data_IF_106678915054
#
_entry.id   IF_106678915054
#
_cell.length_a   1.000
_cell.length_b   1.000
_cell.length_c   1.000
_cell.angle_alpha   90.00
_cell.angle_beta   90.00
_cell.angle_gamma   90.00
#
_symmetry.space_group_name_H-M   'P 1'
#
loop_
_entity.id
_entity.type
_entity.pdbx_description
1 polymer ?
#
# COMPACT_ATOMS: atom_id res chain seq x y z
N UNK A 1 6.79 6.04 8.54
CA UNK A 1 5.91 5.27 8.86
C UNK A 1 6.06 4.24 7.86
N UNK A 2 5.73 2.76 7.96
CA UNK A 2 6.29 1.82 6.95
C UNK A 2 5.02 1.17 5.96
N UNK A 3 4.35 1.44 4.66
CA UNK A 3 3.42 0.85 4.22
C UNK A 3 4.20 0.03 3.04
N UNK A 4 3.54 -1.64 3.51
CA UNK A 4 4.20 -3.09 2.97
C UNK A 4 3.03 -3.49 2.15
N UNK A 5 2.98 -3.39 0.79
CA UNK A 5 2.13 -3.56 0.07
C UNK A 5 2.36 -4.67 -1.10
N UNK A 6 1.64 -6.08 -0.86
CA UNK A 6 1.83 -7.44 -1.25
C UNK A 6 0.44 -7.54 -2.26
N UNK A 7 0.87 -6.84 -3.47
CA UNK A 7 -0.31 -7.84 -4.51
C UNK A 7 1.21 -9.47 -4.59
N UNK A 8 1.43 -9.99 -4.42
CA UNK A 8 1.77 -11.36 -5.21
C UNK A 8 0.99 -10.83 -6.51
N UNK A 9 1.97 -10.80 -7.55
CA UNK A 9 1.00 -11.00 -8.88
C UNK A 9 1.05 -12.49 -8.69
N UNK A 10 -0.04 -13.34 -8.64
CA UNK A 10 -0.41 -14.72 -8.66
C UNK A 10 0.37 -15.03 -10.28
N UNK A 11 1.49 -15.66 -9.81
CA UNK A 11 1.85 -16.34 -11.58
C UNK A 11 0.62 -17.09 -11.68
N UNK A 12 -0.08 -16.83 -12.80
CA UNK A 12 -1.06 -17.48 -12.98
C UNK A 12 -0.54 -18.96 -13.66
N UNK A 13 -0.89 -19.93 -12.88
CA UNK A 13 -0.60 -21.61 -13.51
C UNK A 13 -1.54 -21.57 -14.73
N UNK A 14 -1.29 -21.56 -15.66
CA UNK A 14 -1.54 -21.66 -16.86
C UNK A 14 -2.38 -20.83 -17.47
N UNK A 15 -2.49 -19.86 -18.52
CA UNK A 15 -3.59 -19.73 -19.04
C UNK A 15 -4.99 -20.35 -19.40
N UNK A 16 -5.99 -19.97 -18.53
CA UNK A 16 -7.03 -20.65 -18.82
C UNK A 16 -8.07 -20.12 -19.30
N UNK A 17 -9.00 -20.10 -20.05
CA UNK A 17 -9.69 -19.51 -21.02
C UNK A 17 -11.41 -20.61 -21.28
N UNK A 18 -12.25 -19.82 -20.80
CA UNK A 18 -13.56 -19.90 -21.27
C UNK A 18 -14.25 -19.44 -23.00
N UNK A 19 -13.92 -20.49 -23.52
CA UNK A 19 -14.87 -20.00 -24.81
C UNK A 19 -16.09 -20.81 -25.16
N UNK A 20 -17.07 -19.52 -25.46
CA UNK A 20 -18.68 -20.33 -25.71
C UNK A 20 -18.43 -20.30 -27.50
N UNK A 21 -18.97 -21.60 -28.05
CA UNK A 21 -18.82 -21.21 -29.24
C UNK A 21 -20.39 -22.62 -29.69
N UNK A 22 -21.47 -22.44 -29.98
CA UNK A 22 -22.87 -23.04 -30.43
C UNK A 22 -23.31 -24.12 -28.92
N UNK A 23 -23.24 -23.57 -27.84
CA UNK A 23 -23.18 -23.99 -26.72
C UNK A 23 -22.08 -25.17 -26.20
N UNK A 24 -21.12 -25.21 -26.49
CA UNK A 24 -19.92 -26.05 -25.71
C UNK A 24 -19.00 -24.50 -25.53
N UNK A 25 -18.56 -24.95 -24.04
CA UNK A 25 -17.81 -24.22 -23.19
C UNK A 25 -16.43 -24.78 -23.27
N UNK A 26 -15.17 -24.07 -23.68
CA UNK A 26 -14.04 -25.28 -23.51
C UNK A 26 -13.45 -24.42 -22.55
N UNK A 27 -12.38 -24.85 -21.98
CA UNK A 27 -11.34 -24.39 -21.02
C UNK A 27 -10.11 -24.62 -21.58
N UNK A 28 -9.73 -23.61 -22.67
CA UNK A 28 -8.30 -23.40 -23.15
C UNK A 28 -6.72 -23.22 -22.08
N UNK A 29 -5.47 -24.01 -22.08
CA UNK A 29 -4.62 -23.98 -21.32
C UNK A 29 -3.59 -24.16 -21.92
N UNK A 30 -2.34 -22.85 -21.85
CA UNK A 30 -1.13 -22.92 -22.12
C UNK A 30 0.05 -23.37 -21.08
N UNK A 31 0.80 -24.18 -21.22
CA UNK A 31 2.23 -24.11 -20.53
C UNK A 31 2.96 -23.02 -20.95
N UNK A 32 4.00 -23.28 -20.15
CA UNK A 32 5.62 -22.23 -20.45
C UNK A 32 6.04 -22.70 -21.54
N UNK A 33 6.13 -23.68 -22.41
CA UNK A 33 6.51 -24.12 -23.83
C UNK A 33 5.51 -23.56 -25.05
N UNK A 34 4.39 -23.21 -24.47
CA UNK A 34 3.43 -22.38 -25.82
C UNK A 34 2.77 -23.48 -26.78
N UNK A 35 2.79 -24.66 -25.77
CA UNK A 35 1.62 -25.78 -26.24
C UNK A 35 0.35 -25.49 -25.23
N UNK A 36 -0.56 -25.91 -26.48
CA UNK A 36 -2.35 -25.59 -25.95
C UNK A 36 -2.42 -26.97 -25.57
N UNK A 37 -3.39 -26.63 -24.30
CA UNK A 37 -4.21 -27.91 -23.90
C UNK A 37 -5.46 -27.77 -24.26
N UNK A 38 -6.43 -28.29 -24.35
CA UNK A 38 -8.29 -27.78 -24.68
C UNK A 38 -8.20 -29.17 -23.85
N UNK A 39 -9.10 -27.84 -22.69
CA UNK A 39 -9.67 -29.33 -21.25
C UNK A 39 -11.66 -28.47 -21.51
N UNK A 40 -12.07 -29.70 -20.88
CA UNK A 40 -13.60 -29.33 -20.07
C UNK A 40 -13.43 -28.72 -19.14
N UNK A 41 -14.84 -27.36 -19.33
CA UNK A 41 -14.42 -26.71 -18.10
C UNK A 41 -15.20 -26.83 -17.04
N UNK A 42 -15.76 -28.14 -16.55
CA UNK A 42 -16.32 -28.71 -15.39
C UNK A 42 -15.25 -29.32 -15.02
N UNK A 43 -14.56 -30.29 -15.11
CA UNK A 43 -14.07 -31.22 -14.47
C UNK A 43 -12.28 -31.18 -14.87
N UNK A 44 -12.15 -30.22 -15.81
CA UNK A 44 -10.53 -29.85 -16.01
C UNK A 44 -10.20 -31.05 -17.51
N UNK A 45 -10.50 -31.68 -17.55
CA UNK A 45 -9.92 -33.15 -18.29
C UNK A 45 -10.05 -32.59 -19.94
N UNK A 46 -8.74 -33.78 -20.48
CA UNK A 46 -8.45 -33.28 -22.06
C UNK A 46 -9.73 -33.46 -22.37
N UNK A 47 -9.48 -32.64 -23.94
CA UNK A 47 -11.06 -33.02 -24.65
C UNK A 47 -10.65 -34.07 -25.52
N UNK A 48 -11.36 -34.57 -26.07
CA UNK A 48 -11.13 -36.07 -26.70
C UNK A 48 -10.80 -35.51 -28.32
N UNK A 49 -9.85 -35.98 -29.24
CA UNK A 49 -9.23 -35.58 -30.82
C UNK A 49 -10.38 -35.15 -31.66
N UNK A 50 -11.74 -36.03 -31.44
CA UNK A 50 -12.84 -35.58 -32.64
C UNK A 50 -13.14 -34.41 -32.28
N UNK A 51 -13.06 -34.28 -30.99
CA UNK A 51 -14.05 -32.94 -30.55
C UNK A 51 -12.86 -31.58 -30.73
N UNK A 52 -11.90 -31.77 -30.50
CA UNK A 52 -10.46 -30.96 -30.78
C UNK A 52 -10.54 -30.62 -32.25
N UNK A 53 -10.82 -31.57 -33.14
CA UNK A 53 -10.54 -31.16 -34.49
C UNK A 53 -11.86 -30.35 -34.98
N UNK A 54 -12.99 -30.92 -34.56
CA UNK A 54 -14.03 -30.46 -35.20
C UNK A 54 -14.43 -28.72 -34.92
N UNK A 55 -13.78 -28.52 -32.92
CA UNK A 55 -13.68 -27.13 -32.75
C UNK A 55 -12.30 -26.41 -33.71
N UNK A 56 -11.61 -26.86 -33.90
CA UNK A 56 -10.02 -25.93 -34.43
C UNK A 56 -10.76 -25.74 -35.96
N UNK A 57 -11.64 -26.59 -36.70
CA UNK A 57 -11.95 -26.46 -38.29
C UNK A 57 -13.01 -25.46 -37.62
N UNK A 58 -14.08 -25.21 -37.20
CA UNK A 58 -15.20 -24.38 -36.83
C UNK A 58 -15.19 -22.80 -36.34
N UNK A 59 -14.09 -22.72 -35.16
CA UNK A 59 -13.52 -21.38 -34.97
C UNK A 59 -12.10 -21.40 -34.66
N UNK A 60 -11.55 -21.47 -36.15
CA UNK A 60 -10.24 -21.25 -35.72
C UNK A 60 -10.15 -19.57 -36.11
N UNK A 61 -10.95 -18.88 -36.08
CA UNK A 61 -10.87 -17.14 -35.90
C UNK A 61 -10.81 -16.77 -34.46
N UNK A 62 -11.95 -17.13 -34.30
CA UNK A 62 -12.18 -16.71 -32.56
C UNK A 62 -10.96 -17.18 -31.64
N UNK A 63 -10.68 -18.25 -31.97
CA UNK A 63 -9.40 -19.15 -31.52
C UNK A 63 -8.03 -18.35 -31.04
N UNK A 64 -7.69 -17.90 -32.83
CA UNK A 64 -7.23 -16.97 -32.74
C UNK A 64 -6.97 -15.80 -32.05
N UNK A 65 -7.83 -15.01 -32.47
CA UNK A 65 -8.35 -13.83 -31.52
C UNK A 65 -8.40 -13.78 -29.96
N UNK A 66 -8.70 -15.11 -29.81
CA UNK A 66 -8.52 -15.59 -28.15
C UNK A 66 -7.11 -15.33 -27.71
N UNK A 67 -6.51 -16.18 -28.78
CA UNK A 67 -4.98 -16.38 -28.20
C UNK A 67 -3.96 -14.87 -28.39
N UNK A 68 -4.76 -14.38 -29.25
CA UNK A 68 -3.86 -13.27 -29.49
C UNK A 68 -4.49 -12.36 -27.98
N UNK A 69 -5.96 -12.23 -27.35
CA UNK A 69 -5.88 -11.77 -26.75
C UNK A 69 -5.28 -11.88 -24.91
N UNK A 70 -5.16 -12.94 -25.10
CA UNK A 70 -4.44 -14.01 -24.01
C UNK A 70 -2.73 -13.74 -24.13
N UNK A 71 -2.44 -13.88 -24.70
CA UNK A 71 -0.81 -13.44 -25.34
C UNK A 71 -1.06 -11.93 -24.73
N UNK A 72 -1.56 -11.20 -25.41
CA UNK A 72 -1.55 -9.81 -24.44
C UNK A 72 -1.57 -9.55 -23.32
N UNK A 73 -2.68 -10.24 -22.59
CA UNK A 73 -2.64 -10.57 -20.96
C UNK A 73 -1.31 -10.92 -20.35
N UNK A 74 -0.84 -11.78 -20.74
CA UNK A 74 0.74 -12.52 -20.71
C UNK A 74 1.52 -11.58 -20.43
N UNK A 75 1.73 -10.59 -21.75
CA UNK A 75 2.55 -9.58 -22.14
C UNK A 75 2.36 -8.00 -21.44
N UNK A 76 0.99 -8.24 -20.97
CA UNK A 76 0.65 -7.08 -20.12
C UNK A 76 1.37 -6.28 -19.09
N UNK A 77 1.68 -7.56 -18.20
CA UNK A 77 2.11 -7.24 -17.40
C UNK A 77 3.78 -6.61 -17.33
N UNK A 78 4.34 -6.63 -18.72
CA UNK A 78 5.28 -6.19 -19.28
C UNK A 78 5.02 -4.79 -19.95
N UNK A 79 3.73 -4.44 -20.03
CA UNK A 79 3.26 -2.75 -21.23
C UNK A 79 2.96 -2.15 -20.09
N UNK A 80 3.02 -3.03 -18.82
CA UNK A 80 2.30 -1.73 -17.60
C UNK A 80 3.65 -1.64 -17.22
N UNK A 81 4.84 -2.33 -16.88
CA UNK A 81 6.29 -1.75 -16.12
C UNK A 81 6.45 -0.80 -16.67
N UNK A 82 6.61 -0.17 -18.32
CA UNK A 82 6.95 1.28 -18.67
C UNK A 82 5.99 2.27 -18.36
N UNK A 83 5.04 1.94 -18.32
CA UNK A 83 3.53 2.58 -18.20
C UNK A 83 3.31 3.65 -17.58
N UNK A 84 3.84 3.32 -15.94
CA UNK A 84 3.60 3.44 -14.81
C UNK A 84 3.02 5.24 -14.43
N UNK A 85 4.30 5.96 -15.35
CA UNK A 85 4.15 7.19 -14.81
C UNK A 85 3.05 8.25 -15.69
N UNK A 86 1.96 7.18 -16.46
CA UNK A 86 1.46 7.89 -17.76
C UNK A 86 0.25 7.94 -17.47
N UNK A 87 -0.69 7.61 -15.96
CA UNK A 87 -1.65 7.81 -14.93
C UNK A 87 -1.16 8.78 -13.92
N UNK A 88 -0.64 10.00 -14.39
CA UNK A 88 -0.74 10.79 -13.28
C UNK A 88 -0.92 12.09 -13.33
N UNK A 89 -1.34 13.34 -12.21
CA UNK A 89 -1.94 14.14 -12.21
C UNK A 89 -0.53 15.57 -11.88
N UNK A 90 -0.49 16.79 -12.31
CA UNK A 90 0.66 17.76 -12.52
C UNK A 90 0.39 18.11 -10.71
N UNK A 91 1.76 18.41 -10.49
CA UNK A 91 2.00 19.25 -8.96
C UNK A 91 0.71 20.34 -8.78
N UNK A 92 0.48 20.00 -7.67
CA UNK A 92 -0.75 21.04 -7.21
C UNK A 92 -0.03 22.16 -6.09
N UNK A 93 -0.38 23.23 -5.97
CA UNK A 93 -0.04 23.98 -4.30
C UNK A 93 -1.17 24.63 -3.40
N UNK A 94 -2.43 23.82 -4.28
CA UNK A 94 -4.28 23.52 -3.18
C UNK A 94 -4.46 22.79 -3.79
N UNK A 95 -5.46 22.07 -2.75
CA UNK A 95 -6.13 21.25 -3.11
C UNK A 95 -7.89 21.21 -2.04
N UNK A 96 -8.52 21.30 -2.52
CA UNK A 96 -9.65 21.86 -2.61
C UNK A 96 -10.65 20.78 -2.94
N UNK A 97 -11.42 20.53 -1.37
CA UNK A 97 -12.65 19.44 -1.68
C UNK A 97 -14.04 20.10 -1.72
N UNK A 98 -14.73 20.03 -2.71
CA UNK A 98 -16.03 20.18 -2.72
C UNK A 98 -16.99 19.26 -2.19
N UNK A 99 -17.76 19.63 -1.16
CA UNK A 99 -19.04 18.35 -0.89
C UNK A 99 -19.89 17.90 -1.82
N UNK A 100 -20.02 16.42 -1.46
CA UNK A 100 -21.12 15.65 -2.98
C UNK A 100 -22.12 15.81 -2.30
N UNK A 101 -23.32 16.02 -3.24
CA UNK A 101 -24.80 15.46 -2.16
C UNK A 101 -25.34 14.06 -2.23
N UNK A 102 -26.11 14.01 -1.44
CA UNK A 102 -26.36 12.19 -1.42
C UNK A 102 -27.02 11.93 -2.18
N UNK A 103 -26.54 10.73 -2.86
CA UNK A 103 -26.71 10.12 -4.46
C UNK A 103 -27.82 9.63 -4.54
N UNK A 104 -28.56 9.38 -3.47
CA UNK A 104 -29.73 8.70 -3.42
C UNK A 104 -31.36 9.78 -3.06
N UNK A 105 -32.17 9.46 -3.74
CA UNK A 105 -33.09 10.60 -4.02
C UNK A 105 -34.08 9.93 -2.58
N UNK A 106 -34.64 10.78 -1.64
CA UNK A 106 -35.62 10.50 -0.93
C UNK A 106 -36.55 9.01 -1.54
N UNK A 107 -37.28 8.27 -1.14
CA UNK A 107 -38.18 7.42 -0.91
C UNK A 107 -39.84 7.89 -1.77
N UNK A 108 -40.23 7.25 -2.98
CA UNK A 108 -41.51 7.82 -2.89
C UNK A 108 -42.62 7.24 -2.48
N UNK A 109 -43.28 8.07 -2.00
CA UNK A 109 -44.94 7.57 -0.81
C UNK A 109 -45.49 6.69 -2.54
N UNK A 110 -46.25 5.66 -1.78
CA UNK A 110 -46.86 4.97 -2.82
C UNK A 110 -48.52 5.42 -2.50
N UNK A 111 -49.51 4.99 -3.54
CA UNK A 111 -51.01 5.52 -3.40
C UNK A 111 -51.35 4.72 -2.57
N UNK A 112 -52.35 5.02 -1.41
CA UNK A 112 -52.95 3.85 -1.02
C UNK A 112 -54.05 3.79 -1.65
N UNK A 113 -54.49 2.53 -1.20
CA UNK A 113 -55.60 1.77 -1.70
C UNK A 113 -56.89 2.40 -1.46
N UNK A 114 -57.82 3.20 -2.62
CA UNK A 114 -59.09 3.70 -2.51
C UNK A 114 -60.38 2.94 -1.79
N UNK A 115 -61.35 3.40 -0.98
CA UNK A 115 -62.26 2.81 -0.27
C UNK A 115 -63.37 2.52 -2.19
N UNK A 116 -63.71 0.85 -1.88
CA UNK A 116 -64.72 0.51 -3.37
C UNK A 116 -66.17 0.23 -2.72
N UNK A 117 -66.91 0.07 -3.96
CA UNK A 117 -68.31 0.04 -3.41
C UNK A 117 -68.61 -1.22 -2.44
N UNK A 118 -67.60 -2.53 -3.01
CA UNK A 118 -67.60 -3.81 -2.06
C UNK A 118 -66.56 -3.16 -0.86
N UNK A 119 -66.02 -2.69 -0.38
CA UNK A 119 -65.81 -2.56 1.14
C UNK A 119 -66.68 -1.72 1.82
N UNK A 120 -67.61 -0.83 1.13
CA UNK A 120 -68.56 -0.15 2.46
C UNK A 120 -69.61 -1.38 2.63
N UNK A 121 -69.86 -2.00 2.22
CA UNK A 121 -71.10 -3.04 2.09
C UNK A 121 -70.23 -4.73 2.91
N UNK A 122 -68.99 -5.17 3.03
CA UNK A 122 -68.43 -5.96 3.43
C UNK A 122 -67.10 -5.44 4.47
N UNK A 123 -67.52 -5.65 5.68
CA UNK A 123 -66.44 -4.95 6.72
C UNK A 123 -65.25 -5.70 6.38
N UNK A 124 -65.03 -6.81 6.37
CA UNK A 124 -64.00 -7.69 6.10
C UNK A 124 -63.18 -7.07 5.09
N UNK A 125 -63.71 -6.72 3.96
CA UNK A 125 -63.26 -6.07 3.07
C UNK A 125 -62.30 -4.80 2.90
N UNK A 126 -63.06 -4.12 3.99
CA UNK A 126 -62.54 -2.72 4.31
C UNK A 126 -61.80 -2.62 5.04
N UNK A 127 -61.87 -4.07 6.16
CA UNK A 127 -60.24 -4.31 7.20
C UNK A 127 -58.81 -4.27 6.61
N UNK A 128 -59.61 -5.28 5.36
CA UNK A 128 -58.11 -6.03 4.74
C UNK A 128 -57.42 -4.50 3.63
N UNK A 129 -58.61 -3.84 3.38
CA UNK A 129 -57.85 -2.39 2.90
C UNK A 129 -57.01 -1.84 3.31
N UNK A 130 -58.01 -1.28 5.00
CA UNK A 130 -57.22 -0.84 5.69
C UNK A 130 -55.59 -0.90 6.44
N UNK A 131 -55.57 -2.82 6.44
CA UNK A 131 -54.82 -3.56 6.66
C UNK A 131 -53.41 -3.15 5.46
N UNK A 132 -53.79 -2.70 4.36
CA UNK A 132 -52.68 -2.99 3.35
C UNK A 132 -52.31 -1.11 3.47
N UNK A 133 -53.25 -0.51 3.33
CA UNK A 133 -52.69 1.16 3.53
C UNK A 133 -51.89 1.00 4.43
N UNK A 134 -52.31 0.49 5.83
CA UNK A 134 -51.47 1.15 6.90
C UNK A 134 -50.23 0.15 6.90
N UNK A 135 -49.40 -0.81 6.25
CA UNK A 135 -48.46 -1.80 5.75
C UNK A 135 -48.07 -0.41 4.80
N UNK A 136 -48.52 -0.36 3.74
CA UNK A 136 -48.11 1.10 2.66
C UNK A 136 -47.16 1.90 3.22
N UNK A 137 -47.85 2.62 4.35
CA UNK A 137 -47.43 3.74 4.97
C UNK A 137 -46.65 3.56 6.28
N UNK A 138 -46.18 2.19 6.65
CA UNK A 138 -45.45 1.85 7.80
C UNK A 138 -44.03 1.20 6.51
N UNK A 139 -44.28 1.00 5.50
CA UNK A 139 -42.80 0.76 5.05
C UNK A 139 -42.05 1.62 4.27
N UNK A 140 -43.27 2.72 3.81
CA UNK A 140 -42.88 4.52 3.43
C UNK A 140 -42.08 5.17 5.01
N UNK A 141 -42.71 4.89 5.64
CA UNK A 141 -41.95 5.58 7.04
C UNK A 141 -40.93 4.86 7.46
N UNK A 142 -40.45 3.68 7.15
CA UNK A 142 -39.08 2.81 7.28
C UNK A 142 -38.48 2.83 6.28
N UNK A 143 -38.56 3.17 4.98
CA UNK A 143 -37.58 3.68 4.07
C UNK A 143 -37.12 4.79 4.13
N UNK A 144 -38.00 5.72 4.60
CA UNK A 144 -37.80 7.38 4.70
C UNK A 144 -37.01 7.47 6.10
N UNK A 145 -37.19 6.93 6.76
CA UNK A 145 -36.47 6.54 7.90
C UNK A 145 -34.83 6.32 7.34
N UNK A 146 -34.91 5.16 7.27
CA UNK A 146 -33.56 4.54 6.68
C UNK A 146 -32.61 5.87 5.85
N UNK A 147 -33.61 6.22 4.97
CA UNK A 147 -32.73 7.22 3.84
C UNK A 147 -32.16 8.33 4.84
N UNK A 148 -33.18 8.76 5.31
CA UNK A 148 -32.58 10.14 6.31
C UNK A 148 -31.46 9.94 6.89
N UNK A 149 -31.37 8.53 7.83
CA UNK A 149 -30.18 7.90 8.16
C UNK A 149 -28.74 8.33 7.50
N UNK A 150 -29.09 7.49 6.33
CA UNK A 150 -28.00 7.65 5.57
C UNK A 150 -27.43 8.82 5.41
N UNK A 151 -28.31 10.07 4.45
CA UNK A 151 -28.05 10.76 4.70
C UNK A 151 -27.44 12.05 5.29
N UNK A 152 -28.00 11.66 6.59
CA UNK A 152 -27.12 12.58 7.86
C UNK A 152 -25.83 11.98 8.04
N UNK A 153 -25.40 10.61 7.69
CA UNK A 153 -24.47 9.86 7.95
C UNK A 153 -23.35 10.15 6.84
N UNK A 154 -23.78 10.14 5.45
CA UNK A 154 -23.13 11.20 4.47
C UNK A 154 -23.12 12.44 4.57
N UNK A 155 -23.54 13.41 4.72
CA UNK A 155 -24.02 14.52 4.93
C UNK A 155 -22.41 14.86 6.25
N UNK A 156 -22.78 14.22 7.68
CA UNK A 156 -21.80 14.13 8.26
C UNK A 156 -20.28 14.08 7.55
N UNK A 157 -20.01 12.80 6.95
CA UNK A 157 -18.66 12.33 6.47
C UNK A 157 -18.24 13.44 5.19
N UNK A 158 -19.32 14.17 4.57
CA UNK A 158 -18.71 14.91 3.84
C UNK A 158 -18.27 16.26 4.14
N UNK A 159 -19.04 16.93 5.72
CA UNK A 159 -18.21 18.18 6.19
C UNK A 159 -16.97 17.90 6.86
N UNK A 160 -16.60 16.24 7.23
CA UNK A 160 -15.24 15.84 7.66
C UNK A 160 -14.19 15.57 6.65
N UNK A 161 -14.89 15.38 5.72
CA UNK A 161 -13.75 15.81 5.14
C UNK A 161 -13.42 16.76 4.39
N UNK A 162 -14.37 17.75 3.59
CA UNK A 162 -14.49 19.27 3.45
C UNK A 162 -13.38 19.79 4.49
N UNK A 163 -13.07 19.54 6.14
CA UNK A 163 -12.65 20.55 7.19
C UNK A 163 -11.52 19.47 7.38
N UNK A 164 -11.24 17.91 6.81
CA UNK A 164 -9.60 17.16 6.46
C UNK A 164 -8.79 17.76 5.78
N UNK A 165 -9.81 18.36 4.43
CA UNK A 165 -9.10 18.44 3.31
C UNK A 165 -8.89 20.00 3.15
N UNK A 166 -9.39 20.82 3.31
CA UNK A 166 -9.12 22.27 3.29
C UNK A 166 -8.70 23.34 4.46
N UNK A 167 -9.10 22.42 5.55
CA UNK A 167 -8.32 23.10 5.96
C UNK A 167 -7.18 22.31 7.16
N UNK A 168 -7.54 21.06 7.73
CA UNK A 168 -6.14 20.53 8.05
C UNK A 168 -4.83 20.32 7.42
N UNK A 169 -5.03 20.03 6.07
CA UNK A 169 -4.16 19.19 5.13
C UNK A 169 -3.41 20.68 4.87
N UNK A 170 -4.36 21.33 4.43
CA UNK A 170 -3.95 22.68 3.92
C UNK A 170 -3.12 23.63 5.02
N UNK A 171 -3.21 23.26 6.10
CA UNK A 171 -2.43 24.20 7.25
C UNK A 171 -1.25 23.63 8.12
N UNK A 172 -1.09 22.10 7.16
CA UNK A 172 0.38 21.47 7.40
C UNK A 172 -0.39 20.73 8.39
N UNK A 173 -1.17 20.63 9.31
CA UNK A 173 -1.94 19.31 10.16
C UNK A 173 -0.66 17.70 9.29
N UNK A 174 0.10 17.57 10.84
CA UNK A 174 0.45 16.33 10.12
C UNK A 174 0.52 14.83 10.43
N UNK A 175 -0.33 14.88 11.29
CA UNK A 175 -1.32 13.47 11.44
C UNK A 175 -2.20 13.36 10.11
N UNK A 176 -2.76 14.53 9.77
CA UNK A 176 -3.54 14.38 8.14
C UNK A 176 -2.49 14.33 7.00
N UNK A 177 -1.58 15.10 7.11
CA UNK A 177 -0.32 14.63 6.33
C UNK A 177 -0.09 13.36 5.87
N UNK A 178 0.15 12.56 7.30
CA UNK A 178 0.76 11.74 7.21
C UNK A 178 -0.40 10.28 7.02
N UNK A 179 -1.74 10.44 7.45
CA UNK A 179 -3.00 9.56 7.11
C UNK A 179 -2.95 9.63 5.68
N UNK A 180 -3.45 11.06 4.41
CA UNK A 180 -3.21 11.28 3.27
C UNK A 180 -2.38 10.51 2.29
N UNK A 181 -0.78 10.13 2.98
CA UNK A 181 0.45 9.78 2.20
C UNK A 181 -0.04 8.57 2.16
N UNK A 182 0.00 7.76 3.56
CA UNK A 182 -0.11 6.29 3.46
C UNK A 182 -1.36 5.74 2.85
N UNK A 183 -2.49 6.34 2.46
CA UNK A 183 -3.54 5.91 2.07
C UNK A 183 -3.41 5.76 0.22
N UNK A 184 -2.52 7.47 -0.29
CA UNK A 184 -1.98 7.82 -1.22
C UNK A 184 -1.25 6.18 -2.15
N UNK A 185 -0.09 6.13 -1.54
CA UNK A 185 1.35 5.54 -1.45
C UNK A 185 0.57 4.30 -1.13
N UNK A 186 -0.38 3.37 -0.54
CA UNK A 186 -1.50 2.27 -0.40
C UNK A 186 -1.84 1.94 -2.08
N UNK A 187 -2.60 3.07 -2.35
CA UNK A 187 -3.54 2.87 -3.39
C UNK A 187 -2.62 2.99 -5.02
N UNK A 188 -1.30 3.45 -4.88
CA UNK A 188 -0.81 3.19 -6.30
C UNK A 188 -0.84 1.55 -6.39
N UNK A 189 -0.93 1.57 -7.60
CA UNK A 189 -1.07 -0.35 -8.50
C UNK A 189 0.22 -0.61 -8.79
N UNK A 190 0.97 -0.65 -8.24
CA UNK A 190 2.29 -0.95 -8.33
C UNK A 190 2.23 -2.62 -9.15
N UNK A 191 2.84 -3.06 -10.61
CA UNK A 191 3.06 -4.19 -11.07
C UNK A 191 3.81 -5.26 -10.83
N UNK A 192 4.84 -4.93 -9.79
CA UNK A 192 5.84 -5.65 -8.88
C UNK A 192 5.85 -5.02 -7.51
N UNK A 193 6.17 -6.43 -6.79
CA UNK A 193 6.51 -5.79 -5.03
C UNK A 193 7.08 -4.57 -4.65
N UNK A 194 6.94 -3.26 -4.07
CA UNK A 194 7.28 -2.49 -4.17
C UNK A 194 6.89 -1.97 -2.24
N UNK A 195 7.78 -1.37 -1.65
CA UNK A 195 7.32 -1.16 -0.15
C UNK A 195 8.45 0.14 -0.11
N UNK A 196 7.53 0.70 0.71
CA UNK A 196 8.03 2.54 0.72
C UNK A 196 7.54 2.84 2.19
N UNK A 197 8.83 3.33 2.92
CA UNK A 197 9.11 3.94 4.23
C UNK A 197 8.86 5.43 3.97
N UNK A 198 8.37 6.36 4.29
CA UNK A 198 8.50 7.80 4.68
C UNK A 198 8.51 8.26 6.07
N UNK A 199 9.23 9.32 6.24
CA UNK A 199 9.24 10.63 7.03
C UNK A 199 9.28 12.09 6.60
N UNK A 200 8.66 12.84 7.31
CA UNK A 200 8.61 14.25 6.76
C UNK A 200 9.09 15.13 8.13
N UNK A 201 9.75 15.67 7.20
CA UNK A 201 11.16 16.59 7.98
C UNK A 201 10.65 18.06 7.43
N UNK A 202 10.02 18.56 8.42
CA UNK A 202 9.22 19.99 7.83
C UNK A 202 8.40 19.87 6.46
N UNK A 203 9.09 20.37 5.24
CA UNK A 203 7.92 20.47 3.89
C UNK A 203 9.34 19.23 3.18
N UNK A 204 9.99 18.71 3.80
CA UNK A 204 10.76 17.99 3.11
C UNK A 204 10.10 16.37 3.20
N UNK A 205 9.79 15.47 1.85
CA UNK A 205 9.76 13.89 2.51
C UNK A 205 10.30 13.71 1.94
N UNK A 206 11.06 12.28 2.84
CA UNK A 206 11.96 11.43 2.84
C UNK A 206 11.34 10.46 2.87
N UNK A 207 11.56 9.70 1.59
CA UNK A 207 11.57 8.26 1.05
C UNK A 207 12.46 7.58 0.85
N UNK A 208 12.49 6.39 1.62
CA UNK A 208 12.92 4.97 1.20
C UNK A 208 12.08 3.77 0.52
N UNK A 209 12.46 3.54 -0.56
CA UNK A 209 11.82 3.08 -1.79
C UNK A 209 12.82 1.22 -1.65
N UNK A 210 11.92 0.35 -1.51
CA UNK A 210 12.37 -1.14 -2.00
C UNK A 210 11.86 -1.30 -3.29
N UNK A 211 12.23 -1.35 -3.89
CA UNK A 211 12.35 -1.22 -5.65
C UNK A 211 12.34 -3.26 -5.77
N UNK A 212 11.54 -3.66 -6.78
CA UNK A 212 11.57 -4.84 -7.67
C UNK A 212 12.64 -5.54 -7.96
N UNK A 213 13.26 -6.39 -8.20
CA UNK A 213 14.46 -6.98 -8.04
C UNK A 213 14.09 -7.03 -9.66
N UNK A 214 15.89 -6.85 -10.78
CA UNK A 214 15.94 -7.70 -12.22
C UNK A 214 14.66 -8.77 -12.24
N UNK A 215 15.06 -10.06 -11.51
CA UNK A 215 14.74 -11.40 -11.27
C UNK A 215 13.17 -11.36 -11.82
N UNK A 216 12.49 -10.09 -11.18
CA UNK A 216 11.15 -10.19 -11.35
C UNK A 216 10.27 -9.65 -12.19
N UNK A 217 11.53 -9.39 -13.42
CA UNK A 217 11.28 -8.95 -15.06
C UNK A 217 11.28 -9.96 -15.91
N UNK A 218 10.30 -11.07 -15.85
CA UNK A 218 9.73 -11.53 -17.28
C UNK A 218 10.32 -11.41 -18.22
N UNK A 219 10.96 -12.88 -18.26
CA UNK A 219 12.16 -13.02 -19.83
C UNK A 219 11.69 -13.40 -21.16
N UNK A 220 10.44 -13.65 -21.04
CA UNK A 220 9.74 -14.21 -22.00
C UNK A 220 8.47 -13.28 -22.57
N UNK A 221 8.33 -13.28 -23.95
CA UNK A 221 7.36 -12.88 -24.65
C UNK A 221 6.62 -14.11 -24.90
N UNK A 222 5.28 -13.86 -25.33
CA UNK A 222 4.26 -14.71 -26.02
C UNK A 222 3.49 -14.25 -27.25
N UNK A 223 3.56 -14.86 -28.79
CA UNK A 223 2.74 -13.88 -29.32
C UNK A 223 1.80 -15.44 -30.21
N UNK A 224 0.84 -14.69 -30.20
CA UNK A 224 -0.31 -15.67 -31.45
C UNK A 224 0.10 -15.42 -33.26
N UNK A 225 0.23 -16.50 -33.34
CA UNK A 225 0.29 -16.42 -35.11
C UNK A 225 -1.08 -15.96 -35.63
N UNK A 226 -1.06 -15.09 -36.38
CA UNK A 226 -1.97 -14.41 -37.20
C UNK A 226 -3.15 -15.59 -37.98
N UNK A 227 -2.30 -16.47 -38.78
CA UNK A 227 -2.86 -17.65 -39.23
C UNK A 227 -3.49 -18.66 -38.66
N UNK A 228 -2.63 -19.12 -38.00
CA UNK A 228 -2.41 -20.72 -37.01
C UNK A 228 -2.37 -20.43 -35.71
N UNK A 229 -3.36 -22.01 -35.44
CA UNK A 229 -3.45 -22.00 -33.58
C UNK A 229 -1.94 -22.17 -33.11
N UNK A 230 -0.96 -21.43 -33.16
CA UNK A 230 0.48 -21.93 -32.72
C UNK A 230 0.57 -20.43 -31.88
N UNK A 231 1.40 -20.50 -30.97
CA UNK A 231 2.16 -19.91 -29.73
C UNK A 231 3.38 -19.84 -29.80
N UNK A 232 4.13 -18.82 -30.06
CA UNK A 232 5.48 -18.68 -30.40
C UNK A 232 6.07 -18.17 -29.17
N UNK A 233 6.78 -18.50 -28.29
CA UNK A 233 7.93 -18.13 -27.07
C UNK A 233 8.97 -17.90 -27.42
N UNK A 234 9.65 -16.07 -27.60
CA UNK A 234 10.31 -15.43 -27.58
C UNK A 234 11.26 -15.06 -26.28
N UNK A 235 12.52 -15.78 -25.93
CA UNK A 235 13.46 -15.10 -24.96
C UNK A 235 13.91 -13.86 -25.01
N UNK A 236 13.48 -12.89 -24.67
CA UNK A 236 13.79 -11.88 -24.30
C UNK A 236 15.73 -11.81 -23.97
N UNK A 237 16.50 -10.81 -24.96
CA UNK A 237 17.75 -10.47 -24.56
C UNK A 237 18.39 -10.18 -23.36
N UNK A 238 19.52 -10.33 -22.80
CA UNK A 238 19.27 -9.74 -21.11
C UNK A 238 19.52 -8.12 -21.19
N UNK A 239 19.94 -7.33 -22.34
CA UNK A 239 19.95 -6.26 -22.86
C UNK A 239 18.54 -5.90 -22.68
N UNK A 240 17.79 -6.27 -23.43
CA UNK A 240 16.41 -5.47 -23.52
C UNK A 240 15.53 -5.98 -21.83
N UNK A 241 16.29 -7.08 -21.57
CA UNK A 241 15.33 -6.88 -19.97
C UNK A 241 15.79 -5.88 -19.38
N UNK A 242 16.96 -5.18 -19.33
CA UNK A 242 17.82 -4.60 -18.50
C UNK A 242 17.04 -3.38 -18.73
N UNK A 243 16.90 -2.45 -20.09
CA UNK A 243 16.60 -1.61 -20.86
C UNK A 243 14.68 -1.53 -19.80
N UNK A 244 14.09 -3.34 -19.96
CA UNK A 244 12.48 -2.59 -19.26
C UNK A 244 12.95 -2.35 -18.03
N UNK A 245 13.99 -3.15 -16.99
CA UNK A 245 14.00 -2.88 -15.89
C UNK A 245 14.36 -1.35 -15.23
N UNK A 246 15.15 -0.87 -15.71
CA UNK A 246 15.71 0.54 -15.93
C UNK A 246 14.59 1.35 -15.96
N UNK A 247 13.70 0.91 -17.16
CA UNK A 247 12.53 2.07 -17.61
C UNK A 247 11.61 1.90 -15.70
N UNK A 248 11.07 0.61 -15.79
CA UNK A 248 10.23 0.06 -14.63
C UNK A 248 10.49 1.36 -13.53
N UNK A 249 11.83 0.91 -12.66
CA UNK A 249 12.29 1.39 -11.63
C UNK A 249 12.09 3.08 -11.64
N UNK A 250 12.36 3.97 -12.67
CA UNK A 250 12.26 5.01 -12.70
C UNK A 250 10.52 5.59 -12.88
N UNK A 251 10.09 4.67 -13.26
CA UNK A 251 8.13 4.90 -14.09
C UNK A 251 7.84 4.98 -12.08
N UNK A 252 8.73 4.22 -11.66
CA UNK A 252 7.96 3.98 -10.32
C UNK A 252 8.47 5.28 -9.37
N UNK A 253 9.50 5.43 -9.25
CA UNK A 253 9.91 7.18 -8.81
C UNK A 253 9.28 8.28 -9.09
N UNK A 254 9.11 7.68 -10.78
CA UNK A 254 8.47 9.12 -11.05
C UNK A 254 6.88 9.60 -11.04
N UNK A 255 5.90 8.08 -10.51
CA UNK A 255 4.81 8.34 -10.21
C UNK A 255 4.55 8.43 -8.56
N UNK A 256 5.51 7.90 -7.94
CA UNK A 256 5.32 8.39 -6.58
C UNK A 256 5.69 9.47 -6.67
N UNK A 257 6.38 10.53 -6.98
CA UNK A 257 7.03 11.84 -6.81
C UNK A 257 6.11 12.91 -7.24
N UNK A 258 5.45 12.35 -8.65
CA UNK A 258 3.72 12.89 -8.80
C UNK A 258 3.46 13.23 -8.19
N UNK A 259 2.23 11.91 -8.07
CA UNK A 259 1.24 11.85 -6.99
C UNK A 259 1.10 12.19 -5.45
N UNK A 260 2.27 12.51 -5.23
CA UNK A 260 2.67 12.93 -3.85
C UNK A 260 2.78 14.52 -4.20
N UNK A 261 3.36 15.27 -4.92
CA UNK A 261 3.02 16.56 -5.28
C UNK A 261 1.74 17.02 -5.64
N UNK A 262 1.32 16.06 -6.70
CA UNK A 262 -0.28 16.56 -6.86
C UNK A 262 -1.13 16.82 -5.75
N UNK A 263 -0.94 15.66 -4.71
CA UNK A 263 -2.08 15.74 -3.85
C UNK A 263 -1.84 16.28 -2.39
N UNK A 264 -0.59 16.34 -2.47
CA UNK A 264 -0.07 16.86 -0.83
C UNK A 264 0.64 18.72 -1.17
N UNK A 265 -0.15 19.60 -1.00
CA UNK A 265 -0.11 21.41 -1.33
C UNK A 265 1.69 21.80 -0.46
N UNK A 266 1.47 20.52 0.76
CA UNK A 266 2.41 21.49 2.11
C UNK A 266 4.00 21.08 1.58
N UNK A 267 4.07 19.78 0.66
CA UNK A 267 5.56 19.17 0.63
C UNK A 267 6.01 20.20 -0.65
N UNK A 268 7.10 20.61 -0.22
CA UNK A 268 7.87 21.61 -1.08
C UNK A 268 9.22 20.64 -1.80
N UNK A 269 9.56 20.04 -1.01
CA UNK A 269 10.58 19.10 -1.62
C UNK A 269 10.57 17.34 -1.53
N UNK A 270 11.01 16.43 -2.40
CA UNK A 270 11.19 15.24 -2.40
C UNK A 270 13.02 14.78 -2.09
N UNK A 271 13.07 14.19 -1.02
CA UNK A 271 14.26 13.42 -0.89
C UNK A 271 14.31 11.52 -1.11
N UNK A 272 14.44 11.33 -1.85
CA UNK A 272 14.10 10.02 -2.30
C UNK A 272 15.40 9.02 -2.52
N UNK A 273 15.14 7.98 -2.11
CA UNK A 273 16.57 6.97 -2.20
C UNK A 273 16.11 5.42 -2.13
N UNK A 274 16.16 4.99 -3.38
CA UNK A 274 15.57 3.31 -3.95
C UNK A 274 16.75 2.59 -4.17
N UNK A 275 16.61 1.47 -3.43
CA UNK A 275 17.52 0.79 -3.00
C UNK A 275 16.51 -0.70 -3.74
N UNK A 276 17.46 -2.22 -4.04
CA UNK A 276 17.30 -3.53 -4.64
C UNK A 276 17.44 -4.34 -2.97
N UNK A 277 17.20 -5.21 -2.99
CA UNK A 277 17.71 -6.43 -2.52
C UNK A 277 18.52 -7.09 -3.14
N UNK A 278 20.06 -8.05 -2.74
CA UNK A 278 20.76 -8.82 -3.25
C UNK A 278 21.37 -9.51 -2.02
N UNK A 279 21.73 -11.24 -2.81
CA UNK A 279 22.54 -11.52 -1.84
C UNK A 279 23.60 -10.90 -1.80
N UNK A 280 24.50 -10.70 -0.61
CA UNK A 280 25.73 -10.57 -0.74
C UNK A 280 26.83 -11.35 -0.84
N UNK A 281 27.51 -11.53 -1.67
CA UNK A 281 28.31 -12.85 -2.59
C UNK A 281 29.27 -13.46 -1.54
N UNK A 282 29.83 -12.67 -0.71
CA UNK A 282 30.81 -12.80 0.14
C UNK A 282 30.03 -14.41 1.80
N UNK A 283 28.43 -13.77 1.97
CA UNK A 283 28.28 -14.47 2.97
C UNK A 283 26.89 -15.01 2.74
N UNK A 284 26.43 -14.57 1.64
CA UNK A 284 24.91 -14.91 1.29
C UNK A 284 23.88 -14.29 2.59
N UNK A 285 23.99 -13.06 2.78
CA UNK A 285 23.07 -12.11 3.73
C UNK A 285 22.24 -11.20 2.42
N UNK A 286 20.96 -10.94 2.71
CA UNK A 286 20.24 -9.92 2.06
C UNK A 286 20.58 -8.82 2.25
N UNK A 287 20.92 -7.88 1.93
CA UNK A 287 21.53 -6.17 1.74
C UNK A 287 20.90 -5.75 0.84
N UNK A 288 20.96 -4.56 1.36
CA UNK A 288 20.43 -3.12 0.29
C UNK A 288 21.49 -3.14 -0.64
N UNK A 289 20.94 -2.87 -1.56
CA UNK A 289 22.19 -2.39 -2.74
C UNK A 289 21.05 -1.03 -3.27
N UNK A 290 21.13 0.39 -2.89
CA UNK A 290 20.66 1.60 -3.46
C UNK A 290 21.39 1.63 -5.05
N UNK A 291 20.32 1.91 -5.41
CA UNK A 291 20.55 2.36 -7.40
C UNK A 291 20.31 3.49 -8.13
N UNK A 292 19.58 4.32 -6.82
CA UNK A 292 19.45 5.31 -7.64
C UNK A 292 18.79 6.30 -6.28
N UNK A 293 19.34 7.81 -6.04
CA UNK A 293 18.86 9.05 -5.09
C UNK A 293 18.59 10.31 -5.48
N UNK A 294 17.82 10.81 -5.41
CA UNK A 294 17.41 12.21 -5.94
C UNK A 294 16.35 13.31 -4.92
N UNK A 295 16.97 14.59 -5.21
CA UNK A 295 16.23 15.06 -4.51
C UNK A 295 15.59 16.31 -5.73
N UNK A 296 14.23 16.25 -5.28
CA UNK A 296 13.47 17.34 -5.98
C UNK A 296 12.68 18.41 -5.54
N UNK A 297 12.80 19.33 -5.88
CA UNK A 297 12.47 20.91 -5.31
C UNK A 297 10.59 20.72 -6.37
N UNK A 298 9.58 20.88 -5.31
CA UNK A 298 8.26 21.21 -6.17
C UNK A 298 7.91 22.07 -7.46
N UNK A 299 8.96 23.21 -6.98
CA UNK A 299 8.71 24.43 -8.00
C UNK A 299 9.65 23.99 -9.40
N UNK A 300 11.34 23.17 -9.23
CA UNK A 300 11.16 22.59 -10.09
C UNK A 300 10.74 21.34 -10.96
N UNK A 301 9.90 20.78 -9.99
CA UNK A 301 8.98 19.53 -10.54
C UNK A 301 8.20 20.20 -11.78
N UNK A 302 7.72 21.61 -11.34
CA UNK A 302 6.48 22.09 -12.48
C UNK A 302 7.09 21.99 -14.14
N UNK A 303 8.20 22.67 -14.20
CA UNK A 303 8.61 22.53 -15.44
C UNK A 303 8.45 21.47 -16.61
N UNK A 304 8.16 20.24 -15.94
CA UNK A 304 7.82 18.95 -16.45
C UNK A 304 6.53 18.95 -17.19
N UNK A 305 6.06 19.08 -18.42
CA UNK A 305 5.24 19.11 -19.40
C UNK A 305 4.25 17.57 -19.29
N UNK A 306 3.40 17.59 -18.09
CA UNK A 306 2.40 17.12 -18.05
C UNK A 306 1.55 16.59 -18.97
N UNK A 307 1.40 17.29 -20.03
CA UNK A 307 0.12 17.50 -21.07
C UNK A 307 0.94 16.36 -21.74
N UNK A 308 2.15 16.27 -22.04
CA UNK A 308 2.92 15.65 -23.07
C UNK A 308 3.36 14.29 -22.43
N UNK A 309 2.81 13.64 -21.37
CA UNK A 309 3.87 13.42 -20.63
C UNK A 309 4.46 11.18 -21.17
N UNK A 310 3.55 11.32 -22.55
CA UNK A 310 3.76 10.14 -23.22
C UNK A 310 5.05 9.88 -23.95
N UNK A 311 5.59 11.42 -24.04
CA UNK A 311 7.16 11.72 -24.88
C UNK A 311 8.33 11.52 -23.66
N UNK A 312 7.96 11.53 -22.45
CA UNK A 312 8.73 11.94 -21.34
C UNK A 312 9.54 10.33 -21.30
N UNK A 313 10.86 11.09 -21.96
CA UNK A 313 11.45 9.71 -21.49
C UNK A 313 12.15 9.74 -19.95
N UNK A 314 11.63 9.37 -18.71
CA UNK A 314 11.46 8.74 -17.23
C UNK A 314 13.13 8.39 -17.13
N UNK A 315 13.75 8.08 -18.08
CA UNK A 315 15.23 7.70 -17.54
C UNK A 315 16.26 8.93 -17.55
N UNK A 316 16.09 9.27 -18.88
CA UNK A 316 16.61 11.09 -19.20
C UNK A 316 15.93 12.15 -17.82
N UNK A 317 14.90 12.05 -17.85
CA UNK A 317 14.09 13.36 -17.08
C UNK A 317 14.97 13.12 -15.81
N UNK A 318 15.06 12.32 -15.14
CA UNK A 318 16.06 12.90 -13.89
C UNK A 318 17.43 13.89 -13.87
N UNK A 319 17.51 13.78 -14.89
CA UNK A 319 19.06 14.51 -15.10
C UNK A 319 19.11 15.50 -14.99
N UNK A 320 18.13 16.42 -14.93
CA UNK A 320 17.20 17.83 -15.03
C UNK A 320 17.20 18.20 -13.57
N UNK A 321 17.81 16.84 -12.16
CA UNK A 321 17.24 17.20 -10.82
C UNK A 321 18.88 16.84 -10.39
N UNK A 322 18.91 17.20 -9.12
CA UNK A 322 20.28 16.39 -7.93
C UNK A 322 19.72 14.81 -7.99
N UNK A 323 20.77 14.27 -8.87
CA UNK A 323 20.29 12.52 -9.21
C UNK A 323 21.86 12.39 -8.79
N UNK A 324 21.44 11.32 -7.84
CA UNK A 324 22.62 10.54 -7.49
C UNK A 324 22.36 8.93 -8.14
N UNK A 325 22.66 8.74 -9.80
CA UNK A 325 22.44 7.19 -10.15
C UNK A 325 24.28 6.99 -11.09
N UNK A 326 24.35 5.33 -10.62
CA UNK A 326 25.26 4.88 -11.38
C UNK A 326 24.61 3.70 -11.95
N UNK A 327 24.89 3.84 -13.27
CA UNK A 327 24.36 3.05 -14.05
C UNK A 327 25.03 3.08 -15.81
N UNK A 328 25.30 1.91 -16.36
CA UNK A 328 25.65 1.66 -17.52
C UNK A 328 24.47 1.78 -18.89
N UNK A 329 24.96 2.92 -20.16
CA UNK A 329 23.70 2.63 -21.30
C UNK A 329 22.86 1.52 -21.51
N UNK A 330 23.72 0.15 -20.94
CA UNK A 330 22.62 -0.53 -21.04
C UNK A 330 21.74 -1.17 -20.16
N UNK A 331 21.54 -0.20 -18.93
CA UNK A 331 20.73 -0.68 -17.90
C UNK A 331 21.65 -1.54 -16.56
N UNK A 332 22.44 -1.21 -16.36
CA UNK A 332 23.26 -2.10 -15.68
C UNK A 332 24.00 -1.23 -14.20
N UNK A 333 23.14 -1.43 -13.18
CA UNK A 333 23.23 -0.56 -11.65
C UNK A 333 24.37 -1.09 -11.25
N UNK A 334 25.07 0.07 -10.44
CA UNK A 334 26.10 0.20 -9.47
C UNK A 334 25.78 0.35 -8.32
N UNK A 335 25.66 -0.35 -7.07
CA UNK A 335 25.67 0.69 -5.90
C UNK A 335 26.02 2.33 -5.40
N UNK A 336 24.95 3.03 -5.02
CA UNK A 336 25.63 4.02 -5.04
C UNK A 336 25.16 4.64 -3.55
N UNK A 337 26.27 5.68 -3.31
CA UNK A 337 25.59 6.13 -1.28
C UNK A 337 24.70 7.36 -1.81
N UNK A 338 23.33 7.19 -1.14
CA UNK A 338 22.49 7.92 -0.86
C UNK A 338 22.25 9.02 -0.55
N UNK A 339 21.62 10.23 -0.79
CA UNK A 339 21.14 11.46 -0.12
C UNK A 339 21.12 11.58 1.35
N UNK A 340 20.34 10.67 1.67
CA UNK A 340 20.13 10.43 3.24
C UNK A 340 19.49 8.55 2.91
N UNK A 341 18.70 8.51 4.27
CA UNK A 341 18.19 6.75 4.09
C UNK A 341 17.97 6.85 5.54
N UNK A 342 16.06 6.44 5.79
CA UNK A 342 15.89 6.03 7.17
C UNK A 342 16.28 4.96 7.95
N UNK A 343 16.88 4.48 7.12
CA UNK A 343 17.32 3.13 7.95
C UNK A 343 18.64 3.45 8.32
N UNK A 344 19.91 4.48 7.77
CA UNK A 344 21.31 5.02 8.34
C UNK A 344 20.49 5.78 9.70
N UNK A 345 19.71 6.66 9.55
CA UNK A 345 20.08 8.18 10.29
C UNK A 345 19.35 7.36 11.72
N UNK A 346 18.17 6.85 11.59
CA UNK A 346 17.40 5.40 12.61
C UNK A 346 18.90 5.07 13.83
N UNK A 347 19.51 4.04 13.09
CA UNK A 347 21.10 3.93 13.43
C UNK A 347 21.87 5.12 13.86
N UNK A 348 21.87 5.90 12.69
CA UNK A 348 22.91 6.50 13.54
C UNK A 348 22.32 7.38 14.67
N UNK A 349 20.86 7.97 14.94
CA UNK A 349 20.84 8.64 15.99
C UNK A 349 20.80 7.82 17.08
N UNK A 350 20.46 6.31 16.83
CA UNK A 350 20.65 4.95 17.63
C UNK A 350 22.26 4.83 18.30
N UNK A 351 23.08 4.89 17.36
CA UNK A 351 24.78 5.20 18.26
C UNK A 351 25.21 6.55 18.54
N UNK A 352 24.84 7.77 18.15
CA UNK A 352 24.97 8.83 18.38
C UNK A 352 23.99 8.91 20.47
N UNK A 353 22.89 8.41 20.37
CA UNK A 353 22.55 8.37 21.79
C UNK A 353 23.28 7.34 22.49
N UNK A 354 23.11 6.14 21.72
CA UNK A 354 24.25 5.16 22.85
C UNK A 354 25.69 5.96 23.04
N UNK A 355 26.02 6.54 21.88
CA UNK A 355 27.77 7.41 22.37
C UNK A 355 27.50 8.10 23.31
N UNK A 356 26.14 8.95 23.33
CA UNK A 356 25.66 10.38 24.62
C UNK A 356 25.89 9.55 25.91
N UNK A 357 25.00 8.47 25.97
CA UNK A 357 24.83 7.15 26.88
C UNK A 357 26.65 7.18 27.50
N UNK A 358 27.22 6.75 26.87
CA UNK A 358 28.46 6.06 27.40
C UNK A 358 29.46 7.07 27.33
N UNK A 359 29.21 8.53 27.05
CA UNK A 359 29.88 9.68 27.68
C UNK A 359 29.11 10.13 28.79
N UNK A 360 27.85 9.84 29.45
CA UNK A 360 27.52 10.28 30.40
C UNK A 360 27.95 9.49 31.36
N UNK A 361 27.98 8.43 30.93
CA UNK A 361 28.90 6.71 31.92
C UNK A 361 30.09 7.38 31.94
N UNK A 362 30.53 7.73 31.35
CA UNK A 362 32.12 8.29 31.47
C UNK A 362 32.57 9.41 32.30
N UNK A 363 31.52 10.53 31.87
CA UNK A 363 31.21 11.29 32.99
C UNK A 363 31.25 10.96 34.09
N UNK A 364 29.94 10.25 34.28
CA UNK A 364 29.78 10.05 35.82
C UNK A 364 30.47 8.83 36.60
N UNK A 365 31.30 7.98 35.84
CA UNK A 365 32.40 7.77 36.23
C UNK A 365 33.92 8.59 36.85
N UNK A 366 34.02 9.48 35.62
CA UNK A 366 35.42 10.34 36.30
C UNK A 366 34.82 11.35 37.68
N UNK A 367 33.34 11.65 37.21
CA UNK A 367 32.56 12.02 38.68
C UNK A 367 32.58 11.40 39.99
N UNK A 368 32.11 10.18 39.56
CA UNK A 368 32.80 8.97 40.95
C UNK A 368 34.25 8.54 41.55
N UNK A 369 34.85 8.16 40.34
CA UNK A 369 36.79 8.67 40.70
C UNK A 369 37.20 10.10 41.39
N UNK A 370 36.07 11.30 41.21
CA UNK A 370 36.21 12.72 41.78
C UNK A 370 36.22 12.69 43.27
N UNK A 371 34.80 12.04 42.93
CA UNK A 371 33.78 11.53 44.77
C UNK A 371 34.69 10.63 45.79
N UNK A 372 35.71 9.66 45.09
CA UNK A 372 35.71 8.38 45.79
C UNK A 372 37.30 8.80 46.80
N UNK A 373 37.70 9.94 46.71
CA UNK A 373 38.34 10.34 47.78
C UNK A 373 37.66 10.65 49.07
N UNK A 374 36.33 10.62 49.40
CA UNK A 374 36.46 10.93 50.88
C UNK A 374 35.05 9.77 51.16
N UNK A 375 35.33 8.88 51.96
CA UNK A 375 35.03 8.07 52.74
C UNK A 375 33.56 7.03 52.34
N UNK A 376 33.98 5.56 52.80
CA UNK A 376 33.89 4.74 52.72
C UNK A 376 32.22 4.08 53.35
N UNK A 377 31.42 3.34 52.51
CA UNK A 377 30.65 2.46 53.34
C UNK A 377 29.18 2.24 52.24
N UNK A 378 28.77 0.58 51.88
CA UNK A 378 27.73 -0.12 51.52
C UNK A 378 27.44 0.50 50.01
N UNK A 379 27.81 -0.67 49.48
CA UNK A 379 26.89 -0.60 47.84
C UNK A 379 25.73 -1.36 47.47
N UNK A 380 24.93 -0.81 47.03
CA UNK A 380 23.74 -1.23 46.74
C UNK A 380 23.59 -1.51 45.51
N UNK A 381 22.96 -2.90 44.93
CA UNK A 381 22.50 -3.05 43.86
C UNK A 381 21.60 -2.25 43.06
N UNK A 382 21.51 -1.63 41.42
CA UNK A 382 20.73 -0.66 41.10
C UNK A 382 19.81 -2.17 40.59
N UNK A 383 18.92 -1.93 40.23
CA UNK A 383 17.77 -3.17 39.66
C UNK A 383 18.42 -3.44 37.84
N UNK A 384 18.53 -4.18 37.74
CA UNK A 384 18.68 -4.88 35.96
C UNK A 384 17.73 -4.13 35.43
N UNK A 385 17.89 -3.74 34.30
CA UNK A 385 16.71 -2.99 32.99
C UNK A 385 15.83 -4.23 32.78
N UNK A 386 16.45 -5.45 32.84
CA UNK A 386 14.59 -6.38 32.57
C UNK A 386 13.72 -6.24 33.84
N UNK A 387 14.33 -6.28 34.99
CA UNK A 387 13.32 -5.92 36.12
C UNK A 387 12.53 -4.93 35.97
N UNK A 388 13.06 -3.54 35.85
CA UNK A 388 12.60 -2.18 35.75
C UNK A 388 11.53 -2.61 34.79
N UNK A 389 11.70 -2.58 33.57
CA UNK A 389 11.02 -3.22 32.30
C UNK A 389 9.64 -4.16 32.68
N UNK A 390 10.54 -4.82 33.47
CA UNK A 390 8.79 -5.78 34.26
C UNK A 390 7.96 -5.22 34.97
N UNK A 391 8.70 -4.00 35.69
CA UNK A 391 7.63 -3.45 36.71
C UNK A 391 6.66 -2.58 35.83
N UNK A 392 7.14 -1.92 34.61
CA UNK A 392 6.66 -1.21 34.09
C UNK A 392 5.07 -1.64 33.51
N UNK A 393 5.48 -3.18 33.14
CA UNK A 393 4.61 -3.86 32.05
C UNK A 393 3.58 -4.85 32.93
N UNK A 394 4.09 -5.79 34.29
CA UNK A 394 3.38 -6.30 34.99
C UNK A 394 3.95 -5.93 36.31
N UNK A 395 3.32 -4.89 36.54
CA UNK A 395 3.42 -4.33 38.51
C UNK A 395 3.16 -4.81 39.38
N UNK A 396 1.99 -6.50 39.22
CA UNK A 396 1.75 -6.48 40.48
C UNK A 396 2.38 -8.06 40.49
N UNK A 397 3.26 -8.61 39.25
CA UNK A 397 4.34 -9.76 39.36
C UNK A 397 5.45 -9.34 39.80
N UNK A 398 5.98 -8.31 39.35
CA UNK A 398 7.39 -7.75 39.10
C UNK A 398 8.07 -7.00 40.29
N UNK A 399 7.06 -6.21 40.99
CA UNK A 399 7.27 -5.60 42.34
C UNK A 399 7.69 -6.19 43.14
N UNK A 400 7.26 -7.56 43.25
CA UNK A 400 7.04 -8.22 44.48
C UNK A 400 8.63 -8.83 44.44
N UNK A 401 9.23 -9.22 43.06
CA UNK A 401 10.76 -9.18 42.84
C UNK A 401 11.80 -8.50 43.46
N UNK A 402 11.14 -6.93 44.20
CA UNK A 402 12.14 -5.93 44.69
C UNK A 402 12.54 -6.54 46.05
N UNK A 403 11.14 -7.09 47.03
CA UNK A 403 11.23 -7.49 47.93
C UNK A 403 12.60 -8.78 48.22
N UNK A 404 12.95 -8.87 47.69
CA UNK A 404 14.62 -9.85 47.63
C UNK A 404 15.62 -9.35 48.29
N UNK A 405 15.84 -9.64 48.84
CA UNK A 405 17.27 -9.02 49.35
C UNK A 405 18.55 -8.74 48.96
N UNK A 406 19.10 -7.78 48.75
CA UNK A 406 20.14 -6.63 47.90
C UNK A 406 19.17 -4.99 47.61
N UNK A 407 18.22 -5.57 47.41
CA UNK A 407 17.57 -4.06 46.80
C UNK A 407 17.66 -2.93 48.21
N UNK A 408 17.47 -1.53 47.51
CA UNK A 408 16.80 -0.38 48.16
C UNK A 408 15.87 -0.43 48.64
N UNK A 409 15.78 0.72 49.74
CA UNK A 409 13.94 1.21 50.84
C UNK A 409 13.50 1.92 49.39
N UNK A 410 14.18 2.55 48.75
CA UNK A 410 13.86 3.31 47.75
C UNK A 410 13.25 2.56 46.59
N UNK A 411 13.91 1.77 45.88
CA UNK A 411 13.44 1.10 45.12
C UNK A 411 12.18 0.08 45.56
N UNK A 412 12.26 -0.43 46.50
CA UNK A 412 10.67 -1.15 47.27
C UNK A 412 10.04 0.04 47.08
N UNK A 413 9.73 1.26 47.55
CA UNK A 413 8.58 1.62 47.69
C UNK A 413 8.18 2.40 46.19
N UNK A 414 8.90 3.09 45.43
CA UNK A 414 8.04 3.15 44.03
C UNK A 414 7.94 2.25 43.26
N UNK A 415 8.54 1.02 43.38
CA UNK A 415 7.35 -0.37 42.57
C UNK A 415 6.58 -0.23 43.51
N UNK A 416 6.21 -0.43 44.92
CA UNK A 416 4.62 -0.84 45.49
C UNK A 416 4.04 0.33 44.94
N UNK A 417 4.50 1.56 45.19
CA UNK A 417 3.56 2.88 44.60
C UNK A 417 3.38 2.69 43.65
N UNK A 418 3.74 2.57 42.48
CA UNK A 418 3.63 2.02 40.99
C UNK A 418 2.45 1.06 40.94
N UNK A 419 2.74 0.11 41.56
CA UNK A 419 1.97 -1.03 41.54
C UNK A 419 0.26 -0.66 41.97
N UNK A 420 -0.05 -0.12 43.11
CA UNK A 420 -0.89 0.53 44.29
C UNK A 420 -1.69 1.50 42.61
N UNK A 421 -0.66 2.73 41.86
CA UNK A 421 -1.43 3.38 41.51
C UNK A 421 -2.06 2.89 39.88
N UNK A 422 -1.20 1.50 39.28
CA UNK A 422 -1.67 0.52 38.24
C UNK A 422 -2.92 0.19 38.73
N UNK A 423 -3.51 -0.22 40.09
CA UNK A 423 -4.85 -1.42 40.73
C UNK A 423 -5.83 -0.10 40.49
N UNK A 424 -5.38 1.21 41.08
CA UNK A 424 -6.54 2.42 40.93
C UNK A 424 -6.59 2.51 39.91
N UNK A 425 -5.59 2.82 39.11
CA UNK A 425 -6.27 3.15 37.69
C UNK A 425 -7.40 2.25 36.76
N UNK A 426 -6.63 0.54 37.68
CA UNK A 426 -7.93 -0.41 36.59
C UNK A 426 -9.02 -0.25 37.22
N UNK A 427 -9.42 0.01 38.24
CA UNK A 427 -10.52 -0.13 39.24
C UNK A 427 -11.68 1.29 38.69
N UNK A 428 -10.87 2.54 38.44
CA UNK A 428 -11.65 3.20 37.76
C UNK A 428 -11.76 3.46 36.46
N UNK A 429 -11.80 2.59 35.85
CA UNK A 429 -12.28 2.41 34.00
C UNK A 429 -12.98 1.10 34.10
N UNK A 430 -13.84 0.46 35.68
CA UNK A 430 -14.85 -0.35 35.45
C UNK A 430 -15.68 0.58 36.15
#
# INVERSE_FOLDING_TARGET
MVVRLRKKVKIIPDLSLNLSSKGTTIKVKIDNNGNVEYLNPNDGKPLPEKVIANIKKNNKEALISTFKQACKNYNDGLDLLDKLHLDVSPPSDIRVYNKKEYPELPPKKEQLKNQSFLSKIFPFIEKKRLNINEAIESEYNDKLNYWAQKKVEFDKNEIDKEYKINKLLASGNEEVINSELMELLSNIPFPKETNINFEINENNLILDIDLPEIEDIPNKKYTASDNSLKISIKTMSDTQRRKIYMTHIHSIIFRIIADVFSLIPTIKKITLSAYSQKPNIQNGNIENQYLLSVNIDKSAWKSINFNNIEYIDVVECFEQFDLIRNMSKTGIFKEITPFTTLIRDNNKITQEVINKFKNLDEENEVISQKVEQHDSDESFISPSIALIIGIIFLPYIFSWFTLKKGYSKTSKIISFTWMFLSILLRYSSD
#
